data_IF_961973036056
#
_entry.id   IF_961973036056
#
_cell.length_a   1.000
_cell.length_b   1.000
_cell.length_c   1.000
_cell.angle_alpha   90.00
_cell.angle_beta   90.00
_cell.angle_gamma   90.00
#
_symmetry.space_group_name_H-M   'P 1'
#
loop_
_entity.id
_entity.type
_entity.pdbx_description
1 polymer ?
#
# COMPACT_ATOMS: atom_id res chain seq x y z
N UNK A 1 -6.61 -33.21 -26.37
CA UNK A 1 -5.52 -32.65 -27.02
C UNK A 1 -5.34 -31.90 -28.12
N UNK A 2 -6.17 -31.75 -28.23
CA UNK A 2 -5.95 -30.31 -29.79
C UNK A 2 -6.28 -29.21 -29.32
N UNK A 3 -6.79 -28.89 -28.78
CA UNK A 3 -6.67 -27.63 -28.10
C UNK A 3 -5.41 -26.60 -27.14
N UNK A 4 -4.58 -26.99 -27.26
CA UNK A 4 -3.42 -26.55 -26.24
C UNK A 4 -2.35 -26.11 -27.28
N UNK A 5 -2.57 -26.30 -28.41
CA UNK A 5 -1.44 -26.16 -29.20
C UNK A 5 -1.65 -24.96 -30.28
N UNK A 6 -3.23 -24.07 -30.26
CA UNK A 6 -3.05 -23.12 -30.88
C UNK A 6 -2.96 -21.85 -29.44
N UNK A 7 -2.87 -21.94 -28.83
CA UNK A 7 -2.76 -21.43 -27.47
C UNK A 7 -0.88 -20.77 -27.26
N UNK A 8 -0.08 -21.67 -27.75
CA UNK A 8 1.11 -22.00 -27.62
C UNK A 8 1.61 -21.19 -28.73
N UNK A 9 1.01 -21.23 -29.81
CA UNK A 9 1.51 -20.51 -30.81
C UNK A 9 1.09 -18.98 -31.22
N UNK A 10 0.38 -18.59 -30.49
CA UNK A 10 0.34 -17.16 -30.21
C UNK A 10 1.04 -16.29 -29.34
N UNK A 11 1.42 -16.69 -28.21
CA UNK A 11 2.19 -16.64 -26.86
C UNK A 11 3.94 -16.54 -27.80
N UNK A 12 4.10 -17.12 -28.67
CA UNK A 12 5.69 -16.84 -29.47
C UNK A 12 5.57 -15.99 -29.90
N UNK A 13 4.61 -15.77 -30.61
CA UNK A 13 4.30 -14.33 -31.50
C UNK A 13 4.22 -12.70 -30.92
N UNK A 14 3.83 -12.93 -29.55
CA UNK A 14 4.12 -11.91 -28.61
C UNK A 14 5.13 -11.36 -28.23
N UNK A 15 6.50 -12.38 -27.79
CA UNK A 15 7.11 -12.33 -27.21
C UNK A 15 7.62 -12.44 -25.62
N UNK A 16 5.78 -12.94 -25.11
CA UNK A 16 5.65 -13.17 -23.94
C UNK A 16 6.13 -14.94 -23.58
N UNK A 17 7.75 -14.58 -22.60
CA UNK A 17 8.31 -16.05 -22.28
C UNK A 17 7.32 -16.94 -21.89
N UNK A 18 7.01 -18.22 -22.03
CA UNK A 18 5.82 -18.96 -20.99
C UNK A 18 6.52 -18.99 -19.88
N UNK A 19 5.61 -18.46 -18.98
CA UNK A 19 5.40 -18.29 -17.65
C UNK A 19 6.30 -19.92 -17.25
N UNK A 20 7.46 -19.62 -16.39
CA UNK A 20 8.23 -20.56 -16.08
C UNK A 20 7.11 -20.90 -14.50
N UNK A 21 6.86 -22.15 -14.64
CA UNK A 21 5.74 -22.58 -13.49
C UNK A 21 6.59 -22.74 -12.29
N UNK A 22 6.03 -21.44 -11.38
CA UNK A 22 6.50 -21.31 -10.02
C UNK A 22 5.67 -22.38 -9.23
N UNK A 23 7.12 -23.62 -8.61
CA UNK A 23 6.90 -24.66 -7.98
C UNK A 23 7.31 -24.61 -6.60
N UNK A 24 5.98 -24.29 -5.70
CA UNK A 24 6.49 -24.09 -4.48
C UNK A 24 6.17 -25.46 -3.85
N UNK A 25 7.56 -26.00 -3.67
CA UNK A 25 7.80 -27.00 -2.71
C UNK A 25 7.99 -27.59 -1.50
N UNK A 26 6.83 -27.84 -0.76
CA UNK A 26 6.36 -28.10 0.55
C UNK A 26 7.74 -28.71 1.37
N UNK A 27 8.86 -28.29 1.56
CA UNK A 27 10.05 -29.10 2.39
C UNK A 27 9.55 -28.11 3.64
N UNK A 28 9.53 -28.71 4.54
CA UNK A 28 9.26 -28.26 5.76
C UNK A 28 9.88 -26.70 6.35
N UNK A 29 10.02 -25.96 6.07
CA UNK A 29 10.53 -24.55 6.59
C UNK A 29 10.40 -23.99 7.76
N UNK A 30 11.49 -23.90 8.73
CA UNK A 30 11.00 -23.67 10.03
C UNK A 30 11.24 -21.93 9.68
N UNK A 31 10.42 -21.36 11.04
CA UNK A 31 10.27 -20.36 10.98
C UNK A 31 11.55 -19.46 11.19
N UNK A 32 12.54 -19.88 12.01
CA UNK A 32 14.08 -19.25 11.94
C UNK A 32 14.95 -19.03 10.21
N UNK A 33 13.96 -19.33 9.29
CA UNK A 33 14.82 -19.45 7.95
C UNK A 33 14.42 -17.60 7.29
N UNK A 34 14.87 -17.25 6.20
CA UNK A 34 14.49 -15.82 5.61
C UNK A 34 13.28 -16.35 4.65
N UNK A 35 12.80 -15.38 5.15
CA UNK A 35 11.58 -15.00 3.97
C UNK A 35 12.31 -15.44 2.36
N UNK A 36 11.62 -16.12 1.62
CA UNK A 36 11.73 -16.09 0.15
C UNK A 36 11.02 -15.20 -0.56
N UNK A 37 10.98 -14.40 -1.26
CA UNK A 37 10.05 -12.60 -2.00
C UNK A 37 10.04 -13.36 -3.06
N UNK A 38 9.32 -13.35 -4.44
CA UNK A 38 9.29 -13.16 -4.99
C UNK A 38 8.61 -11.65 -6.25
N UNK A 39 9.25 -11.50 -6.89
CA UNK A 39 8.99 -9.94 -7.63
C UNK A 39 8.29 -9.68 -8.65
N UNK A 40 7.75 -9.27 -8.51
CA UNK A 40 6.34 -9.88 -10.17
C UNK A 40 7.18 -8.47 -10.83
N UNK A 41 7.41 -6.62 -10.81
CA UNK A 41 7.81 -6.44 -11.06
C UNK A 41 9.75 -5.57 -10.98
N UNK A 42 10.41 -6.57 -10.57
CA UNK A 42 11.96 -5.89 -9.98
C UNK A 42 12.59 -5.09 -11.08
N UNK A 43 12.45 -4.84 -11.94
CA UNK A 43 12.91 -3.57 -13.01
C UNK A 43 12.29 -2.20 -12.05
N UNK A 44 10.93 -2.47 -11.50
CA UNK A 44 10.36 -1.04 -11.46
C UNK A 44 11.29 -0.62 -10.02
N UNK A 45 10.78 1.25 -9.76
CA UNK A 45 11.43 1.49 -8.81
C UNK A 45 11.52 1.24 -7.45
N UNK A 46 9.86 0.50 -7.18
CA UNK A 46 10.11 -0.21 -6.14
C UNK A 46 10.45 -1.75 -6.04
N UNK A 47 10.58 -2.59 -7.17
CA UNK A 47 11.26 -3.49 -7.26
C UNK A 47 12.34 -3.34 -6.95
N UNK A 48 13.49 -2.89 -7.28
CA UNK A 48 14.57 -2.27 -7.28
C UNK A 48 15.04 -1.63 -5.40
N UNK A 49 14.15 -0.97 -4.88
CA UNK A 49 14.02 -0.98 -3.45
C UNK A 49 13.72 -1.79 -2.72
N UNK A 50 12.91 -2.67 -3.06
CA UNK A 50 13.00 -4.36 -2.12
C UNK A 50 13.83 -4.77 -2.57
N UNK A 51 14.33 -5.07 -3.67
CA UNK A 51 15.98 -6.21 -3.63
C UNK A 51 17.11 -5.49 -3.15
N UNK A 52 17.67 -4.21 -2.79
CA UNK A 52 18.33 -3.13 -2.06
C UNK A 52 17.90 -3.76 -0.37
N UNK A 53 16.66 -3.92 0.09
CA UNK A 53 16.30 -3.86 1.18
C UNK A 53 16.38 -5.19 1.59
N UNK A 54 16.12 -6.11 0.48
CA UNK A 54 16.47 -7.42 0.83
C UNK A 54 17.93 -8.01 0.81
N UNK A 55 18.99 -6.97 -0.07
CA UNK A 55 20.90 -7.37 0.30
C UNK A 55 21.10 -7.02 1.76
N UNK A 56 20.18 -6.32 2.45
CA UNK A 56 20.75 -5.31 3.80
C UNK A 56 20.16 -6.12 4.77
N UNK A 57 18.91 -7.02 5.21
CA UNK A 57 18.28 -7.70 5.86
C UNK A 57 18.16 -9.16 5.70
N UNK A 58 19.40 -10.24 6.34
CA UNK A 58 18.98 -11.43 6.56
C UNK A 58 17.93 -12.07 6.46
N UNK A 59 17.03 -12.12 7.41
CA UNK A 59 16.09 -12.52 7.45
C UNK A 59 14.92 -12.50 5.98
N UNK A 60 15.49 -12.23 4.62
CA UNK A 60 14.91 -11.90 3.58
C UNK A 60 15.71 -12.61 2.37
N UNK A 61 15.33 -13.34 1.40
CA UNK A 61 16.08 -13.54 0.15
C UNK A 61 15.26 -14.11 -0.81
N UNK A 62 16.03 -13.14 -2.21
CA UNK A 62 15.27 -13.36 -3.17
C UNK A 62 15.00 -14.64 -4.02
N UNK A 63 13.80 -15.14 -4.17
CA UNK A 63 13.65 -16.27 -4.66
C UNK A 63 12.56 -16.32 -6.01
N UNK A 64 12.49 -15.81 -6.98
CA UNK A 64 11.64 -15.72 -8.19
C UNK A 64 11.03 -16.81 -9.02
N UNK A 65 11.22 -17.71 -8.58
CA UNK A 65 11.04 -19.38 -9.01
C UNK A 65 10.10 -20.28 -8.00
N UNK A 66 10.68 -20.02 -6.50
CA UNK A 66 10.02 -20.64 -5.71
C UNK A 66 9.91 -19.43 -4.60
N UNK A 67 9.24 -18.48 -3.95
CA UNK A 67 8.87 -17.36 -3.31
C UNK A 67 8.12 -17.84 -2.49
N UNK A 68 7.80 -17.77 -1.43
CA UNK A 68 7.12 -18.13 -0.50
C UNK A 68 5.59 -16.80 -0.44
N UNK A 69 6.37 -15.80 -0.71
CA UNK A 69 5.42 -14.25 -0.93
C UNK A 69 5.51 -13.97 -2.08
N UNK A 70 4.44 -13.70 -3.17
CA UNK A 70 5.00 -12.39 -4.46
C UNK A 70 4.47 -10.79 -3.89
N UNK A 71 5.54 -10.45 -4.58
CA UNK A 71 5.15 -8.62 -3.95
C UNK A 71 4.99 -8.30 -5.32
N UNK A 72 3.90 -6.95 -5.87
CA UNK A 72 3.45 -6.77 -6.82
C UNK A 72 3.47 -5.10 -6.41
N UNK A 73 4.23 -4.39 -7.55
CA UNK A 73 4.22 -2.99 -7.25
C UNK A 73 4.16 -2.89 -9.00
N UNK A 74 3.71 -3.58 -10.13
CA UNK A 74 3.94 -2.55 -11.36
C UNK A 74 2.64 -1.84 -11.61
N UNK A 75 2.10 -1.99 -12.54
CA UNK A 75 0.71 -1.15 -13.46
C UNK A 75 -0.30 -1.61 -13.23
N UNK A 76 -2.08 -1.46 -13.10
CA UNK A 76 -2.67 -1.91 -13.44
C UNK A 76 -3.55 -2.88 -14.23
N UNK A 77 -2.65 -2.70 -15.33
CA UNK A 77 -2.78 -4.02 -16.86
C UNK A 77 -2.06 -5.13 -15.95
N UNK A 78 -1.18 -5.19 -15.51
CA UNK A 78 -0.77 -6.14 -14.77
C UNK A 78 -0.85 -6.97 -13.60
N UNK A 79 -1.99 -6.24 -13.27
CA UNK A 79 -2.31 -7.38 -11.69
C UNK A 79 -3.16 -8.52 -12.18
N UNK A 80 -3.86 -8.45 -13.15
CA UNK A 80 -3.98 -9.79 -13.18
C UNK A 80 -3.38 -10.97 -13.56
N UNK A 81 -2.38 -11.01 -14.44
CA UNK A 81 -1.41 -11.64 -14.31
C UNK A 81 -0.78 -12.04 -13.19
N UNK A 82 -0.67 -10.81 -11.73
CA UNK A 82 0.48 -11.15 -10.80
C UNK A 82 -1.16 -11.93 -9.85
N UNK A 83 -1.92 -11.67 -9.98
CA UNK A 83 -3.35 -12.35 -9.01
C UNK A 83 -3.01 -14.03 -9.25
N UNK A 84 -3.02 -13.85 -11.15
CA UNK A 84 -3.22 -15.65 -11.22
C UNK A 84 -2.23 -16.35 -10.94
N UNK A 85 -0.91 -15.26 -11.21
CA UNK A 85 0.43 -16.53 -10.68
C UNK A 85 0.28 -16.50 -9.38
N UNK A 86 0.07 -15.93 -8.57
CA UNK A 86 -0.08 -15.65 -7.05
C UNK A 86 -1.30 -16.84 -6.73
N UNK A 87 -2.34 -16.87 -7.16
CA UNK A 87 -3.38 -18.13 -7.09
C UNK A 87 -2.92 -19.55 -7.35
N UNK A 88 -2.39 -19.61 -8.95
CA UNK A 88 -1.83 -20.56 -9.46
C UNK A 88 -0.70 -21.66 -8.37
N UNK A 89 0.09 -20.64 -7.76
CA UNK A 89 1.34 -21.11 -6.72
C UNK A 89 0.61 -21.27 -5.51
N UNK A 90 -0.13 -20.91 -5.08
CA UNK A 90 -0.78 -20.74 -4.07
C UNK A 90 -0.37 -20.29 -2.89
N UNK A 91 0.57 -19.21 -3.35
CA UNK A 91 1.60 -18.62 -2.45
C UNK A 91 0.53 -16.85 -1.95
N UNK A 92 0.71 -16.41 -0.60
CA UNK A 92 0.36 -14.95 -0.49
C UNK A 92 1.07 -13.64 -1.23
N UNK A 93 0.19 -13.00 -1.72
CA UNK A 93 0.42 -11.69 -2.40
C UNK A 93 0.22 -10.42 -1.91
N UNK A 94 1.87 -10.04 -1.65
CA UNK A 94 1.37 -8.00 -1.61
C UNK A 94 0.85 -7.15 -3.08
N UNK A 95 -0.22 -6.10 -2.75
CA UNK A 95 -0.14 -5.96 -3.82
C UNK A 95 -0.42 -4.20 -3.05
N UNK A 96 1.06 -3.68 -3.98
CA UNK A 96 1.16 -2.26 -4.21
C UNK A 96 1.09 -1.26 -5.15
N UNK A 97 0.50 -2.01 -6.17
CA UNK A 97 0.18 -1.85 -7.50
C UNK A 97 -1.04 -0.56 -6.89
N UNK A 98 -0.74 1.01 -7.50
CA UNK A 98 -1.97 1.96 -7.65
C UNK A 98 -2.24 2.28 -8.69
N UNK A 99 -3.59 3.17 -8.72
CA UNK A 99 -4.64 3.67 -9.66
C UNK A 99 -5.51 2.15 -10.37
N UNK A 100 -5.82 1.57 -9.17
CA UNK A 100 -6.50 0.42 -9.39
C UNK A 100 -7.95 0.99 -9.86
N UNK A 101 -8.79 0.29 -10.73
CA UNK A 101 -10.36 0.46 -10.59
C UNK A 101 -11.45 -0.36 -9.95
N UNK A 102 -12.59 -0.54 -9.68
CA UNK A 102 -13.32 -0.83 -9.56
C UNK A 102 -13.74 -2.69 -9.52
N UNK A 103 -13.29 -2.74 -11.18
CA UNK A 103 -13.13 -4.10 -11.90
C UNK A 103 -11.77 -5.11 -11.12
N UNK A 104 -10.42 -3.76 -10.46
CA UNK A 104 -9.23 -4.40 -10.61
C UNK A 104 -9.62 -4.97 -9.03
N UNK A 105 -10.29 -4.18 -8.16
CA UNK A 105 -10.61 -4.04 -6.64
C UNK A 105 -11.49 -5.58 -6.19
N UNK A 106 -12.56 -5.63 -7.64
CA UNK A 106 -13.15 -6.98 -7.35
C UNK A 106 -12.39 -8.37 -7.32
N UNK A 107 -11.24 -8.10 -8.53
CA UNK A 107 -10.16 -9.11 -8.76
C UNK A 107 -9.50 -9.65 -7.34
N UNK A 108 -9.25 -9.07 -7.01
CA UNK A 108 -8.50 -8.65 -5.45
C UNK A 108 -9.45 -9.16 -4.64
N UNK A 109 -10.73 -9.44 -3.87
CA UNK A 109 -11.81 -9.75 -3.51
C UNK A 109 -11.90 -11.55 -3.90
N UNK A 110 -11.62 -11.58 -5.18
CA UNK A 110 -11.92 -12.71 -5.62
C UNK A 110 -10.89 -13.93 -5.38
N UNK A 111 -9.70 -13.11 -5.40
CA UNK A 111 -8.82 -14.13 -5.14
C UNK A 111 -8.73 -13.87 -3.57
N UNK A 112 -8.57 -13.08 -3.01
CA UNK A 112 -8.76 -13.25 -1.67
C UNK A 112 -9.18 -14.42 -0.87
N UNK A 113 -10.42 -15.00 -1.42
CA UNK A 113 -11.42 -15.92 -1.20
C UNK A 113 -10.00 -17.02 -0.95
N UNK A 114 -9.07 -17.45 -2.01
CA UNK A 114 -8.25 -18.46 -2.16
C UNK A 114 -7.20 -18.18 -1.67
N UNK A 115 -6.41 -17.39 -1.15
CA UNK A 115 -4.82 -17.05 -0.82
C UNK A 115 -4.95 -15.56 -0.06
N UNK A 116 -4.09 -15.52 0.81
CA UNK A 116 -3.84 -14.22 1.91
C UNK A 116 -2.99 -13.30 0.47
N UNK A 117 -4.01 -11.92 0.57
CA UNK A 117 -3.85 -10.88 -0.12
C UNK A 117 -3.58 -9.88 0.82
N UNK A 118 -2.34 -9.38 1.01
CA UNK A 118 -2.90 -7.95 1.35
C UNK A 118 -2.44 -6.64 0.26
N UNK A 119 -3.39 -5.58 0.75
CA UNK A 119 -3.65 -4.01 -0.38
C UNK A 119 -2.90 -2.94 0.11
N UNK A 120 -2.35 -2.77 -0.23
CA UNK A 120 -1.51 -1.43 0.31
C UNK A 120 -0.48 -0.06 -0.79
N UNK A 121 -0.95 0.23 -1.12
CA UNK A 121 -0.78 1.25 -2.07
C UNK A 121 0.64 2.40 -1.53
N UNK A 122 0.41 2.00 -0.08
CA UNK A 122 1.44 2.63 1.15
C UNK A 122 1.80 1.56 1.64
N UNK A 123 2.91 1.31 2.11
CA UNK A 123 3.36 -0.11 3.03
C UNK A 123 4.29 0.57 4.11
N UNK A 124 4.69 2.21 4.37
CA UNK A 124 5.10 2.69 5.38
C UNK A 124 4.66 2.23 6.47
N UNK A 125 5.01 1.04 7.34
CA UNK A 125 4.50 1.07 8.64
C UNK A 125 4.22 2.33 9.25
N UNK A 126 5.70 3.47 9.47
CA UNK A 126 4.67 4.60 9.68
C UNK A 126 3.53 5.41 9.71
N UNK A 127 3.14 5.22 8.84
CA UNK A 127 2.32 5.83 7.80
C UNK A 127 1.32 5.32 8.50
N UNK A 128 1.47 3.99 8.43
CA UNK A 128 0.49 3.39 8.89
C UNK A 128 -0.02 3.39 10.22
N UNK A 129 0.78 3.25 11.14
CA UNK A 129 0.47 3.64 12.77
C UNK A 129 -0.05 5.08 12.61
N UNK A 130 0.27 6.24 11.83
CA UNK A 130 -0.52 7.79 11.66
C UNK A 130 -1.46 7.66 11.42
N UNK A 131 -1.70 6.96 10.42
CA UNK A 131 -3.32 6.59 10.06
C UNK A 131 -3.99 6.09 11.24
N UNK A 132 -4.04 4.88 12.54
CA UNK A 132 -4.54 4.11 13.31
C UNK A 132 -4.95 5.14 14.31
N UNK A 133 -3.39 6.15 14.71
CA UNK A 133 -3.57 7.31 15.71
C UNK A 133 -4.92 8.31 15.01
N UNK A 134 -4.80 9.06 13.90
CA UNK A 134 -5.73 9.72 13.38
C UNK A 134 -6.95 9.11 13.43
N UNK A 135 -7.26 8.27 13.11
CA UNK A 135 -8.60 7.89 13.72
C UNK A 135 -9.05 7.60 14.66
N UNK A 136 -8.00 7.25 15.78
CA UNK A 136 -7.96 7.53 17.33
C UNK A 136 -8.33 8.65 18.14
N UNK A 137 -7.63 9.99 17.35
CA UNK A 137 -7.77 11.04 17.55
C UNK A 137 -9.09 12.01 17.31
N UNK A 138 -9.47 11.51 16.17
CA UNK A 138 -10.15 12.02 15.31
C UNK A 138 -11.92 11.59 16.14
N UNK A 139 -12.23 10.13 16.69
CA UNK A 139 -13.07 9.39 17.37
C UNK A 139 -12.65 10.08 18.95
N UNK A 140 -12.13 10.28 19.50
CA UNK A 140 -12.03 11.03 20.89
C UNK A 140 -12.35 12.96 21.31
N UNK A 141 -12.01 13.29 19.79
CA UNK A 141 -11.63 15.07 20.05
C UNK A 141 -13.33 15.81 19.70
N UNK A 142 -13.86 14.59 18.49
CA UNK A 142 -15.10 14.98 18.06
C UNK A 142 -14.99 15.99 16.41
N UNK A 143 -16.08 16.22 15.93
CA UNK A 143 -16.07 17.70 14.74
C UNK A 143 -16.71 18.62 15.64
N UNK A 144 -17.09 19.07 16.93
CA UNK A 144 -17.82 19.87 17.48
C UNK A 144 -16.96 21.06 17.61
N UNK A 145 -15.75 20.47 18.39
CA UNK A 145 -14.64 21.86 18.87
C UNK A 145 -13.29 21.79 18.46
N UNK A 146 -13.55 20.59 17.63
CA UNK A 146 -11.70 20.36 16.98
C UNK A 146 -11.86 19.86 15.70
N UNK A 147 -10.97 20.91 14.76
CA UNK A 147 -11.09 21.07 13.55
C UNK A 147 -10.03 20.31 12.91
N UNK A 148 -10.28 19.70 11.81
CA UNK A 148 -8.73 18.30 10.88
C UNK A 148 -8.46 19.01 9.51
N UNK A 149 -7.04 19.56 9.82
CA UNK A 149 -6.54 19.98 8.45
C UNK A 149 -5.46 19.16 8.22
N UNK A 150 -4.76 18.62 6.81
CA UNK A 150 -3.79 17.77 6.79
C UNK A 150 -3.50 18.58 5.84
N UNK A 151 -2.16 18.17 5.84
CA UNK A 151 -1.14 19.50 5.24
C UNK A 151 -0.19 18.38 4.64
N UNK A 152 0.37 18.45 3.22
CA UNK A 152 1.11 17.44 2.93
C UNK A 152 2.43 18.07 2.26
N UNK A 153 3.32 17.66 2.12
CA UNK A 153 4.47 18.49 1.18
C UNK A 153 5.12 17.10 0.25
N UNK A 154 5.36 17.21 -1.01
CA UNK A 154 6.46 16.51 -1.92
C UNK A 154 7.42 17.40 -2.54
N UNK A 155 8.08 16.55 -3.59
CA UNK A 155 8.99 17.18 -4.53
C UNK A 155 8.11 17.58 -5.35
N UNK A 156 8.94 18.86 -6.46
CA UNK A 156 7.87 19.35 -7.69
C UNK A 156 7.60 18.79 -8.64
N UNK A 157 8.36 17.33 -8.67
CA UNK A 157 7.49 16.75 -9.73
C UNK A 157 6.26 15.66 -9.76
N UNK A 158 5.65 16.17 -8.02
CA UNK A 158 4.53 15.20 -7.93
C UNK A 158 3.25 15.67 -8.58
N UNK A 159 2.40 15.06 -9.26
CA UNK A 159 1.20 15.97 -10.38
C UNK A 159 -0.26 15.48 -9.76
N UNK A 160 0.18 14.70 -8.76
CA UNK A 160 -1.87 14.90 -8.15
C UNK A 160 -1.28 15.57 -6.85
N UNK A 161 -3.01 16.32 -6.28
CA UNK A 161 -2.63 16.44 -5.17
C UNK A 161 -4.85 16.67 -4.89
N UNK A 162 -4.97 16.36 -3.61
CA UNK A 162 -3.69 15.65 -2.02
C UNK A 162 -3.25 14.59 -2.76
N UNK A 163 -1.82 14.59 -1.86
CA UNK A 163 -1.14 12.99 -2.19
C UNK A 163 -2.42 12.10 -1.82
N UNK A 164 -1.69 10.71 -2.16
CA UNK A 164 -2.71 9.51 -2.38
C UNK A 164 -2.84 9.06 -0.18
N UNK A 165 -1.64 9.18 0.03
CA UNK A 165 -1.33 9.30 1.57
C UNK A 165 -2.05 10.08 2.54
N UNK A 166 -2.40 11.47 1.68
CA UNK A 166 -3.09 12.90 2.46
C UNK A 166 -4.57 12.19 2.68
N UNK A 167 -5.17 12.04 1.24
CA UNK A 167 -6.58 10.76 1.22
C UNK A 167 -6.66 9.93 2.14
N UNK A 168 -5.66 8.99 2.80
CA UNK A 168 -5.93 7.87 3.07
C UNK A 168 -5.91 8.07 4.74
N UNK A 169 -4.83 8.94 4.61
CA UNK A 169 -5.24 9.81 6.30
C UNK A 169 -6.76 10.52 6.70
N UNK A 170 -6.67 11.64 5.28
CA UNK A 170 -8.57 11.86 5.62
C UNK A 170 -9.37 10.39 6.08
N UNK A 171 -9.54 9.66 5.11
CA UNK A 171 -10.44 8.65 5.20
C UNK A 171 -10.04 8.09 6.68
N UNK A 172 -9.00 8.09 7.34
CA UNK A 172 -9.14 7.29 8.80
C UNK A 172 -9.66 8.18 9.29
N UNK A 173 -9.20 9.89 9.30
CA UNK A 173 -10.02 10.91 10.27
C UNK A 173 -11.35 10.42 10.43
N UNK A 174 -11.88 10.48 8.52
CA UNK A 174 -13.70 10.13 8.78
C UNK A 174 -14.25 9.15 9.06
N UNK A 175 -13.40 7.59 9.21
CA UNK A 175 -14.10 6.74 9.94
C UNK A 175 -13.97 6.57 11.68
N UNK A 176 -13.04 8.12 12.14
CA UNK A 176 -13.29 8.13 13.81
C UNK A 176 -14.24 9.22 13.83
N UNK A 177 -14.91 9.66 12.28
CA UNK A 177 -16.13 10.70 13.04
C UNK A 177 -17.56 9.56 12.34
N UNK A 178 -17.55 8.95 12.37
CA UNK A 178 -18.07 7.99 11.75
C UNK A 178 -18.50 8.10 10.08
N UNK A 179 -17.51 8.55 9.53
CA UNK A 179 -18.01 8.18 8.19
C UNK A 179 -18.34 9.66 6.96
N UNK A 180 -19.41 10.39 7.95
CA UNK A 180 -19.87 11.39 7.17
C UNK A 180 -19.41 12.78 6.96
N UNK A 181 -18.09 13.14 6.80
CA UNK A 181 -17.26 14.17 7.13
C UNK A 181 -17.14 14.70 5.49
N UNK A 182 -17.48 15.90 5.13
CA UNK A 182 -17.04 16.70 4.10
C UNK A 182 -15.60 17.10 3.80
N UNK A 183 -15.03 16.73 2.58
CA UNK A 183 -13.64 17.71 1.93
C UNK A 183 -13.60 19.37 1.62
N UNK A 184 -12.80 19.42 2.10
CA UNK A 184 -11.90 20.75 1.79
C UNK A 184 -11.29 21.35 0.90
N UNK A 185 -10.68 21.48 0.00
CA UNK A 185 -9.52 21.67 -0.37
C UNK A 185 -9.24 23.18 -1.29
N UNK A 186 -7.75 23.72 -0.97
CA UNK A 186 -7.84 24.91 -1.84
C UNK A 186 -8.39 26.43 -0.61
N UNK A 187 -8.03 27.35 -0.25
CA UNK A 187 -8.30 28.28 0.67
C UNK A 187 -8.11 29.88 -0.31
N UNK A 188 -8.73 30.62 -0.97
CA UNK A 188 -8.38 31.50 -1.53
C UNK A 188 -9.91 32.60 -1.86
N UNK A 189 -9.25 33.98 -1.63
CA UNK A 189 -9.92 35.19 -1.02
C UNK A 189 -10.32 35.18 0.37
N UNK A 190 -11.99 36.12 0.14
CA UNK A 190 -12.20 36.27 1.60
C UNK A 190 -13.62 35.97 2.32
N UNK A 191 -14.10 35.92 3.49
CA UNK A 191 -15.55 35.85 4.07
C UNK A 191 -15.44 33.93 3.76
N UNK A 192 -14.92 33.25 3.56
CA UNK A 192 -14.89 31.86 3.54
C UNK A 192 -15.06 31.40 4.75
N UNK A 193 -15.91 30.82 4.82
CA UNK A 193 -16.46 29.73 6.55
C UNK A 193 -15.94 28.73 6.18
N UNK A 194 -15.42 27.87 7.44
CA UNK A 194 -15.34 26.52 7.51
C UNK A 194 -16.23 25.62 7.68
N UNK A 195 -16.81 25.08 7.26
CA UNK A 195 -17.89 23.82 7.68
C UNK A 195 -17.15 23.10 8.64
N UNK A 196 -18.46 23.02 10.10
CA UNK A 196 -18.17 22.08 10.43
C UNK A 196 -18.14 20.77 10.57
N UNK A 197 -17.28 20.05 11.01
CA UNK A 197 -16.84 18.61 10.87
C UNK A 197 -15.92 18.13 9.65
N UNK A 198 -15.95 19.61 8.80
CA UNK A 198 -15.18 19.32 7.43
C UNK A 198 -13.87 18.42 7.61
N UNK A 199 -12.86 18.06 6.45
CA UNK A 199 -11.65 17.91 6.42
C UNK A 199 -10.81 18.11 5.72
N UNK A 200 -10.09 19.71 5.96
CA UNK A 200 -9.47 20.19 5.24
C UNK A 200 -8.10 19.85 5.07
N UNK A 201 -7.59 19.99 3.23
CA UNK A 201 -6.44 19.50 2.81
C UNK A 201 -5.70 20.97 2.15
N UNK A 202 -4.26 20.76 2.83
CA UNK A 202 -3.11 21.60 1.96
C UNK A 202 -2.53 20.75 1.35
N UNK A 203 -1.75 21.05 0.19
CA UNK A 203 -0.66 20.48 -0.36
C UNK A 203 0.26 21.68 -0.80
N UNK A 204 1.80 20.98 -0.53
CA UNK A 204 2.75 21.63 -0.78
C UNK A 204 3.86 21.02 -2.05
N UNK A 205 4.38 21.88 -3.03
CA UNK A 205 5.34 21.40 -3.86
C UNK A 205 6.61 22.13 -4.03
N UNK A 206 7.58 21.29 -3.90
CA UNK A 206 8.90 21.29 -3.25
C UNK A 206 10.15 20.88 -3.65
N UNK A 207 11.11 21.48 -3.91
CA UNK A 207 12.27 20.77 -3.77
C UNK A 207 12.39 18.77 -4.03
N UNK A 208 13.36 18.29 -3.10
CA UNK A 208 12.66 16.90 -3.33
C UNK A 208 12.41 16.57 -2.02
N UNK A 209 11.47 16.56 -1.42
CA UNK A 209 11.05 15.93 -0.45
C UNK A 209 10.13 14.64 -0.41
N UNK A 210 10.28 14.18 -0.18
CA UNK A 210 9.79 12.39 -0.47
C UNK A 210 8.45 12.15 0.26
N UNK A 211 8.02 13.12 0.88
CA UNK A 211 6.87 12.94 1.40
C UNK A 211 6.49 13.14 3.11
N UNK A 212 6.23 14.56 3.18
CA UNK A 212 5.73 14.89 4.68
C UNK A 212 4.26 14.96 4.68
N UNK A 213 3.73 14.87 6.02
CA UNK A 213 2.30 14.24 6.48
C UNK A 213 2.00 14.86 7.59
N UNK A 214 1.68 16.22 7.98
CA UNK A 214 0.78 16.59 9.22
C UNK A 214 -0.54 16.51 9.11
N UNK A 215 -0.97 16.14 10.17
CA UNK A 215 -2.36 15.55 10.54
C UNK A 215 -2.90 16.41 11.98
N UNK A 216 -3.49 17.83 11.91
CA UNK A 216 -3.83 18.54 12.57
C UNK A 216 -4.83 18.80 13.18
N UNK A 217 -5.35 18.60 14.57
CA UNK A 217 -6.60 18.83 14.87
C UNK A 217 -6.34 20.23 16.17
N UNK A 218 -7.46 20.65 15.67
CA UNK A 218 -7.29 22.40 15.63
C UNK A 218 -8.37 22.54 16.84
N UNK A 219 -8.06 22.40 18.38
CA UNK A 219 -9.31 22.83 18.93
C UNK A 219 -9.39 24.20 19.79
N UNK A 220 -10.17 25.10 20.91
CA UNK A 220 -9.84 25.84 21.86
C UNK A 220 -8.46 25.95 22.08
N UNK A 221 -7.86 26.96 22.28
CA UNK A 221 -6.31 27.14 22.96
C UNK A 221 -5.59 25.78 23.02
N UNK A 222 -5.60 25.13 22.27
CA UNK A 222 -5.05 24.04 22.06
C UNK A 222 -4.99 23.38 20.61
N UNK A 223 -3.21 22.70 20.50
CA UNK A 223 -3.44 21.69 19.13
C UNK A 223 -2.73 20.50 19.20
N UNK A 224 -3.41 19.78 18.55
CA UNK A 224 -3.05 18.30 18.71
C UNK A 224 -2.25 18.32 16.87
N UNK A 225 -0.49 17.81 16.93
CA UNK A 225 -0.19 17.67 15.72
C UNK A 225 0.63 16.37 15.14
N UNK A 226 -0.02 15.36 14.55
CA UNK A 226 0.48 13.88 14.30
C UNK A 226 1.20 14.17 12.91
N UNK A 227 2.72 14.19 13.33
CA UNK A 227 3.59 14.23 11.74
C UNK A 227 4.41 13.18 11.20
N UNK A 228 4.77 12.68 10.46
CA UNK A 228 5.30 11.89 9.78
C UNK A 228 6.31 12.52 8.37
N UNK A 229 7.25 12.38 8.25
CA UNK A 229 8.10 12.51 7.65
C UNK A 229 9.08 11.50 6.96
N UNK A 230 8.81 11.43 5.75
CA UNK A 230 9.96 10.66 5.15
C UNK A 230 11.17 11.02 4.23
N UNK A 231 12.36 11.08 5.06
CA UNK A 231 14.00 11.23 4.44
C UNK A 231 13.96 10.16 3.24
N UNK A 232 13.58 9.27 3.18
CA UNK A 232 13.56 8.02 2.04
C UNK A 232 12.70 7.00 1.18
N UNK A 233 12.79 6.84 0.09
CA UNK A 233 11.70 5.80 -0.12
C UNK A 233 12.04 4.75 0.30
N UNK A 234 13.06 3.90 0.73
CA UNK A 234 13.54 2.99 1.71
C UNK A 234 12.86 2.26 2.76
N UNK A 235 12.08 3.55 3.05
CA UNK A 235 10.88 3.34 4.38
C UNK A 235 10.01 2.18 3.54
N UNK A 236 9.41 2.42 2.10
CA UNK A 236 8.24 1.88 1.51
C UNK A 236 9.09 0.07 1.34
N UNK A 237 10.28 -0.33 1.15
CA UNK A 237 10.48 -1.02 0.89
C UNK A 237 10.76 -1.80 2.14
N UNK A 238 11.01 -1.56 3.26
CA UNK A 238 11.28 -2.16 4.57
C UNK A 238 10.01 -2.28 4.92
N UNK A 239 8.81 -1.72 4.49
CA UNK A 239 7.10 -1.97 4.93
C UNK A 239 6.74 -3.03 3.60
N UNK A 240 7.15 -3.13 2.83
CA UNK A 240 6.85 -4.24 1.89
C UNK A 240 7.54 -5.43 2.46
N UNK A 241 8.53 -5.08 3.07
CA UNK A 241 9.32 -7.13 3.80
C UNK A 241 8.45 -7.03 5.12
N UNK A 242 8.14 -6.14 5.73
CA UNK A 242 7.09 -6.53 6.98
C UNK A 242 6.08 -6.79 6.67
N UNK A 243 5.30 -6.72 5.97
CA UNK A 243 4.43 -6.93 5.32
C UNK A 243 4.03 -8.17 4.30
N UNK A 244 5.18 -9.16 3.91
CA UNK A 244 5.84 -10.47 3.30
C UNK A 244 5.92 -10.89 4.35
N UNK A 245 6.72 -10.50 5.53
CA UNK A 245 6.69 -11.32 6.74
C UNK A 245 5.32 -11.80 7.30
N UNK A 246 4.56 -10.82 7.44
CA UNK A 246 2.89 -10.72 8.32
C UNK A 246 2.50 -11.76 7.28
N UNK A 247 1.98 -11.80 5.80
CA UNK A 247 1.54 -12.65 5.22
C UNK A 247 2.07 -13.81 5.21
N UNK A 248 3.24 -14.43 5.69
CA UNK A 248 3.87 -15.97 5.63
C UNK A 248 2.62 -16.65 6.76
N UNK A 249 2.26 -17.81 6.32
CA UNK A 249 1.46 -18.51 6.79
C UNK A 249 -0.23 -18.12 7.34
N UNK A 250 -0.80 -16.91 6.71
CA UNK A 250 -2.10 -16.38 7.08
C UNK A 250 -2.67 -17.16 6.27
N UNK A 251 -4.09 -17.27 6.86
CA UNK A 251 -4.99 -17.83 6.16
C UNK A 251 -6.03 -17.03 5.03
N UNK A 252 -6.27 -17.44 3.80
CA UNK A 252 -7.06 -16.27 3.05
C UNK A 252 -7.28 -15.47 3.06
N UNK A 253 -7.86 -14.37 2.90
CA UNK A 253 -8.57 -13.16 3.05
C UNK A 253 -7.69 -12.03 2.76
N UNK A 254 -8.33 -10.52 2.79
CA UNK A 254 -8.02 -9.54 2.78
C UNK A 254 -7.02 -8.31 3.51
N UNK A 255 -6.06 -8.72 3.50
CA UNK A 255 -5.49 -7.66 4.41
C UNK A 255 -4.56 -6.42 3.50
N UNK A 256 -4.62 -5.51 5.27
CA UNK A 256 -3.91 -3.86 4.97
C UNK A 256 -2.89 -4.01 5.86
N UNK A 257 -1.70 -3.00 5.54
CA UNK A 257 -1.13 -2.19 6.79
C UNK A 257 -1.60 -1.87 8.35
N UNK A 258 -2.75 -2.00 7.81
CA UNK A 258 -3.12 -2.05 9.39
C UNK A 258 -2.81 -3.41 10.77
N UNK A 259 -3.32 -4.66 9.69
CA UNK A 259 -3.07 -5.94 10.39
C UNK A 259 -1.54 -6.07 10.42
N UNK A 260 -0.91 -5.63 9.72
CA UNK A 260 0.57 -5.61 10.22
C UNK A 260 0.92 -4.79 11.22
N UNK A 261 0.81 -3.86 11.50
CA UNK A 261 0.88 -3.01 12.49
C UNK A 261 -0.08 -3.77 14.03
N UNK A 262 -1.17 -4.19 14.01
CA UNK A 262 -1.79 -4.89 14.94
C UNK A 262 -1.35 -5.79 15.43
N UNK A 263 0.06 -6.88 14.52
CA UNK A 263 0.55 -7.71 14.45
C UNK A 263 1.89 -7.69 15.48
N UNK A 264 2.18 -6.61 15.34
CA UNK A 264 3.53 -6.53 15.60
C UNK A 264 3.85 -6.00 17.39
#
# INVERSE_FOLDING_TARGET
MIRGAAALALQERLGIAPALAFRHHPAMRTDQQPVRIALFAPEGRMGRAIQAAIAEDADFELANDNGEVLVDFSAPDALRASLDRAVSAGVPLLVGTTGLIDEHEQLIADAARTIPILRAPNTSLGVALLADLTERAARVLGPDKWDIEIVEAHHNRKADAPSGTALYLGSAADRGRGGNSTEERGRDGTGLKRHQGAIGYAAIRGGTVAGDHDVMFLGPDERLILSHRAESRAIFARGALAAARFLRGKPAGLYSMRDVIDAA
#
